data_IF_315505454210
#
_entry.id   IF_315505454210
#
_cell.length_a   1.000
_cell.length_b   1.000
_cell.length_c   1.000
_cell.angle_alpha   90.00
_cell.angle_beta   90.00
_cell.angle_gamma   90.00
#
_symmetry.space_group_name_H-M   'P 1'
#
loop_
_entity.id
_entity.type
_entity.pdbx_description
1 polymer ?
#
# COMPACT_ATOMS: atom_id res chain seq x y z
N UNK A 1 32.87 -10.50 41.49
CA UNK A 1 32.76 -9.50 42.09
C UNK A 1 32.29 -8.51 40.79
N UNK A 2 30.76 -8.46 40.74
CA UNK A 2 30.47 -8.34 39.26
C UNK A 2 30.09 -6.98 39.42
N UNK A 3 30.72 -5.82 38.40
CA UNK A 3 30.53 -4.87 38.47
C UNK A 3 29.53 -4.26 37.22
N UNK A 4 28.65 -3.99 37.58
CA UNK A 4 27.38 -3.33 36.32
C UNK A 4 28.16 -2.42 35.63
N UNK A 5 28.32 -2.93 34.45
CA UNK A 5 28.51 -1.85 33.22
C UNK A 5 27.17 -1.15 33.10
N UNK A 6 27.70 -0.26 32.88
CA UNK A 6 26.65 1.02 32.46
C UNK A 6 25.63 0.75 31.36
N UNK A 7 24.40 0.25 31.69
CA UNK A 7 23.69 0.41 30.21
C UNK A 7 23.52 1.46 29.13
N UNK A 8 24.50 0.84 27.87
CA UNK A 8 24.64 1.38 27.07
C UNK A 8 23.51 1.46 25.97
N UNK A 9 22.61 2.57 26.01
CA UNK A 9 21.55 2.07 24.44
C UNK A 9 21.93 1.40 23.36
N UNK A 10 21.60 0.39 23.22
CA UNK A 10 21.62 -0.34 21.57
C UNK A 10 21.30 0.06 20.50
N UNK A 11 21.85 0.72 19.57
CA UNK A 11 21.38 1.68 18.37
C UNK A 11 20.94 0.41 17.49
N UNK A 12 20.10 0.08 16.91
CA UNK A 12 18.83 -0.83 15.87
C UNK A 12 19.22 0.03 14.30
N UNK A 13 20.31 0.48 14.13
CA UNK A 13 20.78 0.54 13.03
C UNK A 13 21.89 -0.16 12.20
N UNK A 14 21.96 0.40 11.09
CA UNK A 14 22.83 -0.64 9.94
C UNK A 14 23.90 -0.09 10.15
N UNK A 15 25.01 -0.59 10.26
CA UNK A 15 26.60 0.93 10.12
C UNK A 15 26.22 1.69 8.94
N UNK A 16 25.57 1.25 7.54
CA UNK A 16 25.68 2.75 6.85
C UNK A 16 24.56 3.38 6.76
N UNK A 17 23.60 3.29 8.18
CA UNK A 17 22.50 4.06 8.13
C UNK A 17 23.32 5.44 9.17
N UNK A 18 23.73 4.56 10.26
CA UNK A 18 24.99 5.40 11.42
C UNK A 18 25.75 6.08 10.46
N UNK A 19 26.37 5.31 9.82
CA UNK A 19 27.36 6.38 8.96
C UNK A 19 26.65 7.45 7.97
N UNK A 20 25.11 7.44 7.59
CA UNK A 20 24.79 8.72 6.81
C UNK A 20 24.37 9.82 7.95
N UNK A 21 23.58 8.53 9.26
CA UNK A 21 23.09 9.90 9.59
C UNK A 21 24.01 10.83 10.71
N UNK A 22 25.33 10.03 10.92
CA UNK A 22 26.99 10.90 11.54
C UNK A 22 26.74 11.97 10.23
N UNK A 23 27.04 11.43 9.05
CA UNK A 23 27.33 12.59 7.89
C UNK A 23 26.09 13.83 7.96
N UNK A 24 25.34 13.12 8.05
CA UNK A 24 23.71 14.39 7.97
C UNK A 24 23.25 15.11 8.76
N UNK A 25 22.98 14.02 10.12
CA UNK A 25 22.75 14.91 11.40
C UNK A 25 23.02 14.25 12.49
N UNK A 26 24.57 14.28 12.76
CA UNK A 26 25.30 13.54 13.46
C UNK A 26 24.24 14.24 15.17
N UNK A 27 23.81 15.28 15.44
CA UNK A 27 23.32 15.56 16.78
C UNK A 27 22.27 14.60 17.19
N UNK A 28 21.17 12.86 16.31
CA UNK A 28 20.62 12.52 16.90
C UNK A 28 21.51 11.67 17.50
N UNK A 29 22.62 10.85 17.40
CA UNK A 29 23.69 10.14 17.98
C UNK A 29 24.03 10.84 19.51
N UNK A 30 23.92 12.03 20.01
CA UNK A 30 24.68 12.99 21.04
C UNK A 30 23.97 12.23 22.62
N UNK A 31 23.04 11.74 21.97
CA UNK A 31 22.33 11.09 23.88
C UNK A 31 22.27 9.55 23.76
N UNK A 32 23.24 8.80 22.42
CA UNK A 32 22.98 7.52 22.47
C UNK A 32 24.59 7.17 22.72
N UNK A 33 25.44 7.74 22.69
CA UNK A 33 27.05 7.75 22.80
C UNK A 33 27.70 7.56 23.58
N UNK A 34 28.69 7.18 23.76
CA UNK A 34 30.03 7.44 25.29
C UNK A 34 30.56 7.86 24.79
N UNK A 35 30.93 8.81 25.47
CA UNK A 35 32.37 10.03 25.44
C UNK A 35 33.67 9.56 25.74
N UNK A 36 34.22 9.54 24.59
CA UNK A 36 35.66 8.67 25.16
C UNK A 36 37.05 9.81 24.90
N UNK A 37 38.18 9.62 25.16
CA UNK A 37 38.99 9.81 24.51
C UNK A 37 40.25 8.61 24.69
N UNK A 38 41.16 8.78 24.07
CA UNK A 38 42.46 8.16 23.64
C UNK A 38 43.77 8.83 25.34
N UNK A 39 43.88 7.58 25.70
CA UNK A 39 45.24 7.66 26.97
C UNK A 39 46.09 8.20 26.43
N UNK A 40 46.77 9.73 26.23
CA UNK A 40 48.32 9.64 25.82
C UNK A 40 49.55 9.12 26.46
N UNK A 41 49.26 8.56 27.72
CA UNK A 41 49.86 7.72 28.55
C UNK A 41 50.41 6.56 28.24
N UNK A 42 49.85 6.07 26.99
CA UNK A 42 49.62 4.83 26.24
C UNK A 42 49.90 4.59 24.76
N UNK A 43 50.50 5.73 24.47
CA UNK A 43 50.56 6.41 23.19
C UNK A 43 52.12 6.23 22.74
N UNK A 44 53.13 6.21 23.56
CA UNK A 44 54.44 6.42 23.45
C UNK A 44 54.99 5.61 23.21
N UNK A 45 54.85 4.50 22.38
CA UNK A 45 55.67 3.49 21.80
C UNK A 45 55.65 2.63 21.35
N UNK A 46 56.36 2.09 20.12
CA UNK A 46 56.52 1.62 18.27
C UNK A 46 55.12 0.64 18.15
N UNK A 47 54.49 0.41 18.79
CA UNK A 47 53.69 -1.04 19.08
C UNK A 47 52.43 -1.18 19.91
N UNK A 48 52.03 -0.11 20.60
CA UNK A 48 50.65 -0.07 21.06
C UNK A 48 49.42 0.44 20.49
N UNK A 49 48.43 -0.37 19.96
CA UNK A 49 47.43 -0.20 20.41
C UNK A 49 46.58 1.04 21.03
N UNK A 50 46.08 1.37 20.38
CA UNK A 50 45.41 3.03 20.94
C UNK A 50 44.21 2.00 22.25
N UNK A 51 44.45 2.92 23.66
CA UNK A 51 43.29 2.58 24.76
C UNK A 51 42.23 3.75 24.39
N UNK A 52 40.96 3.45 24.98
CA UNK A 52 40.13 4.70 24.90
C UNK A 52 38.90 4.66 26.70
N UNK A 53 39.37 5.43 26.62
CA UNK A 53 38.66 6.05 28.34
C UNK A 53 37.40 6.69 28.28
N UNK A 54 36.26 6.24 28.99
CA UNK A 54 35.58 7.58 29.45
C UNK A 54 35.65 8.74 29.87
N UNK A 55 34.97 10.10 29.00
CA UNK A 55 35.50 11.29 29.59
C UNK A 55 34.64 12.08 29.17
N UNK A 56 34.16 13.17 30.11
CA UNK A 56 33.27 14.33 30.06
C UNK A 56 33.25 14.89 28.88
N UNK A 57 34.66 15.25 28.64
CA UNK A 57 34.96 15.95 27.53
C UNK A 57 35.45 15.27 26.27
N UNK A 58 35.33 13.83 26.07
CA UNK A 58 35.96 13.01 25.22
C UNK A 58 35.63 13.42 23.65
N UNK A 59 37.06 13.11 23.12
CA UNK A 59 37.03 13.43 21.21
C UNK A 59 36.49 12.52 20.47
N UNK A 60 35.72 11.50 20.73
CA UNK A 60 35.35 10.71 20.47
C UNK A 60 33.69 9.81 20.60
N UNK A 61 33.16 9.35 20.19
CA UNK A 61 32.15 8.94 20.75
C UNK A 61 32.01 7.50 19.92
N UNK A 62 31.30 6.42 21.21
CA UNK A 62 31.61 5.04 21.40
C UNK A 62 29.71 5.10 20.92
N UNK A 63 29.65 4.09 19.79
CA UNK A 63 28.06 3.98 19.64
C UNK A 63 28.02 2.15 19.48
N UNK A 64 27.11 1.25 20.69
CA UNK A 64 26.83 0.47 20.41
C UNK A 64 25.66 -0.20 19.73
N UNK A 65 25.79 -1.47 19.10
CA UNK A 65 25.10 -1.26 17.69
C UNK A 65 24.01 -2.98 18.20
N UNK A 66 23.00 -3.29 17.69
CA UNK A 66 22.36 -4.92 17.80
C UNK A 66 23.47 -6.29 18.00
N UNK A 67 24.42 -5.96 17.19
CA UNK A 67 25.75 -7.35 17.28
C UNK A 67 26.51 -7.09 18.35
N UNK A 68 26.01 -6.35 19.82
CA UNK A 68 26.97 -5.94 20.61
C UNK A 68 28.14 -5.64 20.25
N UNK A 69 28.36 -4.98 18.78
CA UNK A 69 29.77 -4.01 18.42
C UNK A 69 29.75 -3.31 18.78
N UNK A 70 30.76 -2.49 18.88
CA UNK A 70 31.16 -1.23 19.37
C UNK A 70 32.09 -0.29 18.40
N UNK A 71 31.27 0.57 17.96
CA UNK A 71 32.13 1.44 16.78
C UNK A 71 32.25 2.79 17.27
N UNK A 72 33.76 3.11 17.34
CA UNK A 72 34.22 4.62 17.58
C UNK A 72 34.06 5.71 16.38
N UNK A 73 33.43 6.45 16.37
CA UNK A 73 33.42 7.85 15.79
C UNK A 73 34.20 9.10 16.17
N UNK A 74 34.29 9.72 15.20
CA UNK A 74 34.88 11.04 15.82
C UNK A 74 33.91 11.37 16.47
N UNK A 75 34.00 12.95 17.16
CA UNK A 75 32.98 13.80 17.92
C UNK A 75 32.77 14.77 16.80
N UNK A 76 31.31 15.24 16.74
CA UNK A 76 30.64 15.94 15.80
C UNK A 76 31.25 17.21 15.82
N UNK A 77 32.12 17.99 15.06
CA UNK A 77 32.86 19.32 15.63
C UNK A 77 34.05 19.30 15.97
N UNK A 78 34.40 18.05 15.94
CA UNK A 78 36.06 18.09 16.32
C UNK A 78 36.42 18.72 14.91
N UNK A 79 37.85 19.61 15.14
CA UNK A 79 38.78 20.23 14.69
C UNK A 79 39.97 19.65 14.63
N UNK A 80 40.09 18.85 13.51
CA UNK A 80 41.04 17.77 13.08
C UNK A 80 42.61 18.86 12.78
N UNK A 81 43.17 18.92 13.46
CA UNK A 81 44.34 19.66 13.40
C UNK A 81 45.99 19.10 13.55
N UNK A 82 47.08 20.03 13.14
CA UNK A 82 48.21 19.38 13.22
C UNK A 82 48.55 18.87 14.53
N UNK A 83 47.56 19.55 15.86
CA UNK A 83 48.44 19.03 17.03
C UNK A 83 47.60 17.68 17.39
N UNK A 84 46.50 17.21 17.05
CA UNK A 84 45.55 16.47 17.57
C UNK A 84 45.76 15.27 16.03
N UNK A 85 46.13 15.73 14.91
CA UNK A 85 46.41 14.78 13.98
C UNK A 85 46.82 13.39 13.75
N UNK A 86 47.77 13.61 14.82
CA UNK A 86 48.49 11.88 15.02
C UNK A 86 47.77 11.02 15.88
N UNK A 87 47.06 11.36 16.92
CA UNK A 87 45.88 10.90 18.04
C UNK A 87 45.16 10.40 17.16
N UNK A 88 44.68 11.49 16.14
CA UNK A 88 43.48 10.59 14.81
C UNK A 88 44.26 9.89 14.07
N UNK A 89 44.94 9.72 13.21
CA UNK A 89 45.55 8.98 12.69
C UNK A 89 46.41 7.74 13.35
N UNK A 90 46.19 7.73 14.71
CA UNK A 90 46.17 6.32 15.48
C UNK A 90 44.80 5.51 15.36
N UNK A 91 44.00 5.99 15.13
CA UNK A 91 42.38 5.66 15.79
C UNK A 91 41.61 5.26 14.14
N UNK A 92 42.15 6.60 12.70
CA UNK A 92 41.27 6.23 11.55
C UNK A 92 42.28 6.56 10.57
N UNK A 93 42.31 5.97 9.47
CA UNK A 93 43.18 6.43 8.12
C UNK A 93 42.37 7.67 7.24
N UNK A 94 43.51 9.14 7.53
CA UNK A 94 43.13 10.16 7.24
C UNK A 94 43.21 10.24 5.12
N UNK A 95 42.28 10.17 4.87
CA UNK A 95 42.44 9.91 3.27
C UNK A 95 42.15 11.70 2.85
N UNK A 96 43.47 11.56 1.93
CA UNK A 96 43.22 13.57 1.32
C UNK A 96 43.45 14.39 2.43
N UNK A 97 44.11 14.13 2.81
CA UNK A 97 44.40 15.04 4.29
C UNK A 97 45.53 16.49 3.58
N UNK A 98 44.62 17.62 3.81
CA UNK A 98 45.71 18.43 3.16
C UNK A 98 45.31 19.64 4.53
N UNK A 99 46.31 20.26 4.57
CA UNK A 99 46.40 21.35 5.93
C UNK A 99 46.02 22.40 5.04
N UNK A 100 44.74 22.20 5.26
CA UNK A 100 43.89 23.53 5.17
C UNK A 100 42.62 23.96 6.30
N UNK A 101 42.49 25.09 6.35
CA UNK A 101 42.39 25.76 7.42
C UNK A 101 40.76 25.19 7.87
N UNK A 102 40.30 24.22 6.84
CA UNK A 102 38.66 24.48 7.17
C UNK A 102 38.95 22.57 7.45
N UNK A 103 38.89 22.14 8.48
CA UNK A 103 38.63 20.61 9.09
C UNK A 103 37.48 19.83 9.11
N UNK A 104 36.88 19.79 7.30
CA UNK A 104 35.55 19.65 7.36
C UNK A 104 35.94 17.98 6.96
N UNK A 105 35.46 16.70 7.54
CA UNK A 105 35.89 15.54 6.87
C UNK A 105 34.19 15.07 6.87
N UNK A 106 34.10 13.79 5.77
CA UNK A 106 33.32 12.49 5.96
C UNK A 106 33.47 11.62 6.61
N UNK A 107 32.66 10.86 7.28
CA UNK A 107 33.48 9.89 7.74
C UNK A 107 32.54 8.35 6.72
N UNK A 108 33.98 7.73 6.32
CA UNK A 108 33.67 6.29 5.60
C UNK A 108 33.34 5.40 6.37
N UNK A 109 34.18 4.93 7.48
CA UNK A 109 34.13 3.95 8.14
C UNK A 109 34.05 4.30 9.72
N UNK A 110 33.24 3.80 10.53
CA UNK A 110 33.91 3.93 11.46
C UNK A 110 35.27 3.19 11.97
N UNK A 111 34.97 2.99 13.36
CA UNK A 111 36.54 2.38 13.77
C UNK A 111 35.80 1.71 14.42
N UNK A 112 36.40 -0.25 14.88
CA UNK A 112 35.91 -0.70 15.44
C UNK A 112 36.60 -0.81 16.78
N UNK A 113 36.04 -1.09 18.30
CA UNK A 113 36.58 -1.35 19.34
C UNK A 113 36.16 -2.31 19.86
N UNK A 114 36.69 -3.08 20.77
CA UNK A 114 36.43 -3.89 21.90
C UNK A 114 36.36 -3.48 23.47
N UNK A 115 35.44 -3.54 24.25
CA UNK A 115 35.19 -3.24 25.74
C UNK A 115 35.95 -4.34 25.91
N UNK A 116 36.69 -3.46 27.49
CA UNK A 116 37.81 -4.40 27.86
C UNK A 116 37.55 -5.24 29.09
N UNK A 117 37.72 -6.30 29.94
CA UNK A 117 37.16 -7.06 30.73
C UNK A 117 36.68 -5.93 32.12
N UNK A 118 37.72 -4.56 32.20
CA UNK A 118 37.17 -3.41 33.35
C UNK A 118 35.75 -2.91 33.36
N UNK A 119 35.15 -3.48 31.97
CA UNK A 119 33.98 -2.28 31.47
C UNK A 119 33.93 -0.87 31.45
N UNK A 120 35.29 -0.48 31.44
CA UNK A 120 35.58 1.08 31.25
C UNK A 120 36.67 1.82 30.27
N UNK A 121 37.32 0.56 29.74
CA UNK A 121 38.25 0.65 29.06
C UNK A 121 38.14 0.58 27.81
N UNK A 122 38.33 1.01 26.14
CA UNK A 122 37.88 0.31 24.93
C UNK A 122 39.48 0.05 24.18
N UNK A 123 39.46 -0.98 23.33
CA UNK A 123 40.90 -1.83 22.59
C UNK A 123 39.87 -0.93 21.30
N UNK A 124 40.98 -0.19 20.40
CA UNK A 124 40.87 -0.06 18.88
C UNK A 124 41.45 -1.44 18.14
N UNK A 125 40.80 -1.93 17.74
CA UNK A 125 40.40 -3.80 16.89
C UNK A 125 41.01 -3.37 15.41
N UNK A 126 40.18 -2.34 14.85
CA UNK A 126 39.97 -1.95 13.48
C UNK A 126 39.80 0.04 13.21
N UNK A 127 41.00 0.43 12.59
CA UNK A 127 40.78 1.72 12.26
C UNK A 127 39.37 2.16 11.42
N UNK A 128 38.90 3.41 11.82
CA UNK A 128 38.15 3.69 10.69
C UNK A 128 38.47 4.26 9.47
N UNK A 129 37.66 5.00 8.89
CA UNK A 129 38.65 5.99 7.27
C UNK A 129 37.65 7.44 7.35
N UNK A 130 38.36 8.50 7.82
CA UNK A 130 37.89 9.68 6.96
C UNK A 130 38.23 9.95 5.58
N UNK A 131 37.51 11.23 5.21
CA UNK A 131 38.21 11.37 4.05
C UNK A 131 38.02 12.88 4.26
N UNK A 132 39.07 13.86 3.64
CA UNK A 132 38.90 14.99 3.72
C UNK A 132 38.72 16.13 2.50
N UNK A 133 38.69 15.30 1.15
CA UNK A 133 38.24 16.00 0.34
C UNK A 133 36.19 16.70 0.15
N UNK A 134 36.67 17.67 0.17
CA UNK A 134 35.54 18.76 -0.11
C UNK A 134 34.50 18.29 -0.92
N UNK A 135 35.35 17.52 -2.18
CA UNK A 135 34.60 17.19 -3.23
C UNK A 135 33.94 15.84 -2.66
N UNK A 136 33.69 14.88 -2.19
CA UNK A 136 32.88 13.61 -2.04
C UNK A 136 31.83 14.09 -1.25
N UNK A 137 30.92 13.25 -1.20
CA UNK A 137 30.65 12.53 -2.11
C UNK A 137 30.29 12.96 -3.54
N UNK A 138 30.74 13.87 -4.08
CA UNK A 138 30.02 14.34 -5.49
C UNK A 138 29.99 13.54 -6.75
N UNK A 139 31.30 13.31 -6.39
CA UNK A 139 31.41 12.05 -7.68
C UNK A 139 30.74 10.49 -7.51
N UNK A 140 30.78 10.05 -6.10
CA UNK A 140 29.85 8.99 -6.14
C UNK A 140 28.41 8.70 -6.36
N UNK A 141 28.26 9.84 -5.24
CA UNK A 141 26.40 10.51 -5.48
C UNK A 141 25.96 10.73 -7.59
N UNK A 142 27.01 11.42 -8.13
CA UNK A 142 27.00 11.54 -9.52
C UNK A 142 26.72 9.94 -10.06
N UNK A 143 27.58 9.40 -9.59
CA UNK A 143 27.71 8.05 -10.32
C UNK A 143 26.49 7.07 -9.99
N UNK A 144 25.70 7.06 -8.25
CA UNK A 144 24.76 6.23 -8.18
C UNK A 144 23.54 6.91 -9.05
N UNK A 145 23.55 8.36 -9.34
CA UNK A 145 22.28 8.69 -9.68
C UNK A 145 22.53 8.77 -11.79
N UNK A 146 23.75 8.70 -11.81
CA UNK A 146 23.58 7.65 -13.20
C UNK A 146 23.29 6.60 -13.78
N UNK A 147 23.59 5.84 -12.86
CA UNK A 147 23.32 4.44 -12.67
C UNK A 147 21.74 4.30 -12.73
N UNK A 148 20.96 5.47 -11.61
CA UNK A 148 19.70 5.30 -11.19
C UNK A 148 18.76 5.70 -12.61
N UNK A 149 19.53 6.85 -13.59
CA UNK A 149 18.72 7.09 -14.37
C UNK A 149 19.13 6.23 -16.10
N UNK A 150 19.94 4.99 -15.83
CA UNK A 150 20.21 3.81 -16.45
C UNK A 150 18.99 3.48 -16.61
N UNK A 151 18.93 2.95 -15.14
CA UNK A 151 17.94 1.35 -15.12
C UNK A 151 16.40 2.24 -15.43
N UNK A 152 15.94 3.39 -15.14
CA UNK A 152 15.14 3.65 -15.30
C UNK A 152 14.82 3.99 -17.00
N UNK A 153 15.47 4.39 -17.63
CA UNK A 153 15.61 4.52 -18.90
C UNK A 153 15.19 2.43 -19.92
N UNK A 154 15.82 1.67 -18.87
CA UNK A 154 15.44 0.71 -19.15
C UNK A 154 14.17 -0.01 -18.96
N UNK A 155 13.65 0.42 -17.61
CA UNK A 155 12.28 -0.18 -17.26
C UNK A 155 11.21 0.85 -18.25
N UNK A 156 11.65 2.01 -18.78
CA UNK A 156 10.33 2.44 -19.42
C UNK A 156 10.88 1.91 -20.98
N UNK A 157 11.92 1.13 -21.27
CA UNK A 157 11.73 0.55 -22.47
C UNK A 157 10.62 -0.72 -22.54
N UNK A 158 10.96 -1.75 -21.67
CA UNK A 158 10.70 -2.75 -21.35
C UNK A 158 9.08 -2.83 -21.04
N UNK A 159 8.62 -1.42 -20.22
CA UNK A 159 7.11 -1.25 -19.70
C UNK A 159 6.50 -1.07 -21.63
N UNK A 160 7.31 -0.10 -22.59
CA UNK A 160 7.04 0.29 -23.87
C UNK A 160 6.28 -1.16 -24.40
N UNK A 161 7.95 -2.49 -24.66
CA UNK A 161 7.43 -3.21 -25.55
C UNK A 161 6.29 -3.96 -24.56
N UNK A 162 6.12 -4.26 -22.93
CA UNK A 162 5.18 -5.18 -22.82
C UNK A 162 3.65 -4.41 -22.84
N UNK A 163 3.66 -3.04 -23.19
CA UNK A 163 2.26 -2.77 -23.33
C UNK A 163 1.66 -2.88 -24.59
N UNK A 164 2.70 -2.87 -26.05
CA UNK A 164 2.68 -2.80 -27.07
C UNK A 164 2.48 -4.49 -27.09
N UNK A 165 2.75 -5.50 -26.56
CA UNK A 165 2.04 -7.02 -26.88
C UNK A 165 1.19 -6.94 -26.21
N UNK A 166 0.89 -6.40 -25.28
CA UNK A 166 -0.83 -6.68 -24.79
C UNK A 166 -1.62 -5.81 -25.77
N UNK A 167 -1.03 -4.90 -26.35
CA UNK A 167 -2.33 -4.30 -27.34
C UNK A 167 -2.78 -5.17 -28.60
N UNK A 168 -1.18 -5.72 -28.84
CA UNK A 168 -1.39 -6.80 -30.12
C UNK A 168 -1.87 -7.94 -30.01
N UNK A 169 -2.20 -8.69 -27.84
CA UNK A 169 -2.97 -10.13 -27.66
C UNK A 169 -4.41 -9.61 -27.75
N UNK A 170 -4.64 -7.98 -26.83
CA UNK A 170 -6.21 -7.67 -27.41
C UNK A 170 -6.86 -7.54 -28.72
N UNK A 171 -6.24 -7.18 -29.66
CA UNK A 171 -6.15 -7.24 -30.98
C UNK A 171 -6.82 -8.81 -31.39
N UNK A 172 -5.78 -9.30 -31.08
CA UNK A 172 -5.90 -10.86 -31.50
C UNK A 172 -7.34 -11.57 -30.68
N UNK A 173 -7.43 -11.21 -29.70
CA UNK A 173 -8.70 -11.38 -28.94
C UNK A 173 -9.75 -10.82 -29.40
N UNK A 174 -9.93 -9.53 -29.59
CA UNK A 174 -10.87 -9.40 -30.48
C UNK A 174 -11.28 -9.39 -32.09
N UNK A 175 -10.32 -10.22 -32.76
CA UNK A 175 -10.56 -10.80 -33.97
C UNK A 175 -11.17 -12.07 -33.45
N UNK A 176 -10.77 -13.02 -32.50
CA UNK A 176 -11.38 -14.21 -32.29
C UNK A 176 -12.89 -14.08 -32.31
N UNK A 177 -12.91 -13.40 -31.07
CA UNK A 177 -14.35 -12.87 -31.31
C UNK A 177 -15.18 -12.67 -31.83
N UNK A 178 -14.49 -11.57 -32.96
CA UNK A 178 -15.67 -11.16 -33.93
C UNK A 178 -15.80 -12.43 -34.94
N UNK A 179 -14.34 -13.79 -35.20
CA UNK A 179 -14.67 -14.93 -36.36
C UNK A 179 -15.67 -15.59 -35.12
N UNK A 180 -15.73 -15.92 -33.99
CA UNK A 180 -16.41 -16.81 -33.16
C UNK A 180 -18.14 -16.17 -33.29
N UNK A 181 -18.31 -15.14 -33.08
CA UNK A 181 -19.79 -14.45 -33.11
C UNK A 181 -20.05 -14.63 -34.88
N UNK A 182 -19.37 -14.67 -36.26
CA UNK A 182 -19.91 -14.87 -37.52
C UNK A 182 -20.60 -16.39 -37.51
N UNK A 183 -19.54 -17.19 -37.02
CA UNK A 183 -20.10 -18.46 -37.04
C UNK A 183 -21.21 -19.09 -36.42
N UNK A 184 -21.96 -18.37 -35.23
CA UNK A 184 -22.86 -18.65 -34.06
C UNK A 184 -23.79 -18.74 -35.26
N UNK A 185 -24.23 -17.89 -35.99
CA UNK A 185 -25.71 -18.26 -36.91
C UNK A 185 -25.93 -19.33 -37.97
N UNK A 186 -24.30 -19.77 -38.45
CA UNK A 186 -24.73 -20.90 -39.01
C UNK A 186 -24.79 -22.68 -38.60
N UNK A 187 -24.72 -22.51 -37.14
CA UNK A 187 -25.50 -23.56 -36.28
C UNK A 187 -26.64 -22.93 -35.61
N UNK A 188 -27.07 -22.05 -35.80
CA UNK A 188 -28.37 -22.37 -35.06
C UNK A 188 -29.51 -22.13 -35.94
N UNK A 189 -30.23 -23.24 -35.77
CA UNK A 189 -31.62 -23.32 -36.38
C UNK A 189 -32.07 -22.27 -36.83
N UNK A 190 -32.58 -21.83 -38.24
CA UNK A 190 -32.92 -20.77 -38.36
C UNK A 190 -34.82 -20.52 -37.89
N UNK A 191 -35.03 -19.09 -37.99
CA UNK A 191 -36.31 -18.87 -37.49
C UNK A 191 -37.17 -19.86 -38.14
N UNK A 192 -36.78 -19.66 -39.77
CA UNK A 192 -38.01 -20.36 -40.93
C UNK A 192 -37.77 -21.91 -40.51
N UNK A 193 -36.38 -22.12 -40.22
CA UNK A 193 -36.88 -23.96 -40.16
C UNK A 193 -37.37 -24.23 -38.99
N UNK A 194 -37.47 -23.56 -37.98
CA UNK A 194 -38.18 -23.90 -36.30
C UNK A 194 -39.37 -23.51 -36.68
N UNK A 195 -40.17 -22.90 -37.79
CA UNK A 195 -41.64 -22.40 -38.07
C UNK A 195 -42.08 -23.44 -38.56
N UNK A 196 -41.27 -23.91 -39.81
CA UNK A 196 -41.80 -24.73 -40.38
C UNK A 196 -41.60 -26.24 -39.90
N UNK A 197 -40.85 -26.83 -38.91
CA UNK A 197 -40.76 -27.85 -37.77
C UNK A 197 -41.97 -27.83 -36.82
N UNK A 198 -42.46 -26.70 -36.39
CA UNK A 198 -43.86 -26.21 -35.61
C UNK A 198 -44.84 -26.55 -36.31
N UNK A 199 -45.12 -25.71 -37.83
CA UNK A 199 -46.35 -26.17 -38.38
C UNK A 199 -46.15 -27.94 -38.44
N UNK A 200 -45.22 -28.90 -38.77
CA UNK A 200 -45.09 -30.14 -38.91
C UNK A 200 -45.75 -30.76 -37.90
N UNK A 201 -45.30 -30.59 -36.66
CA UNK A 201 -45.93 -30.54 -35.28
C UNK A 201 -47.82 -30.17 -35.24
N UNK A 202 -47.80 -29.41 -35.89
CA UNK A 202 -49.20 -28.84 -35.35
C UNK A 202 -50.04 -29.77 -36.36
N UNK A 203 -49.40 -30.24 -38.06
CA UNK A 203 -50.38 -30.63 -38.52
C UNK A 203 -50.29 -32.28 -38.12
N UNK A 204 -49.45 -32.68 -37.42
CA UNK A 204 -49.58 -33.94 -36.93
C UNK A 204 -50.29 -34.01 -35.45
N UNK A 205 -50.43 -33.09 -34.80
CA UNK A 205 -51.06 -33.43 -33.64
C UNK A 205 -53.08 -33.69 -34.44
N UNK A 206 -53.45 -32.94 -35.48
CA UNK A 206 -54.66 -33.29 -36.15
C UNK A 206 -54.68 -33.96 -36.24
N UNK A 207 -53.93 -34.87 -36.97
CA UNK A 207 -54.11 -36.28 -37.89
C UNK A 207 -54.19 -36.99 -36.63
N UNK A 208 -53.19 -36.67 -35.52
CA UNK A 208 -53.46 -37.63 -34.34
C UNK A 208 -54.87 -37.63 -33.85
N UNK A 209 -55.72 -36.35 -33.49
CA UNK A 209 -56.83 -35.90 -32.91
C UNK A 209 -57.62 -36.79 -33.48
N UNK A 210 -57.62 -36.46 -35.25
CA UNK A 210 -58.96 -37.09 -36.14
C UNK A 210 -58.78 -38.75 -36.11
N UNK A 211 -57.54 -39.33 -35.71
CA UNK A 211 -57.35 -40.90 -35.74
C UNK A 211 -57.42 -41.14 -34.35
N UNK A 212 -57.49 -40.73 -33.23
CA UNK A 212 -58.20 -41.37 -32.20
C UNK A 212 -59.27 -41.13 -32.49
N UNK A 213 -60.07 -39.81 -32.46
CA UNK A 213 -61.98 -39.80 -33.14
C UNK A 213 -62.27 -40.62 -33.58
N UNK A 214 -61.44 -41.06 -34.20
CA UNK A 214 -61.70 -42.42 -35.87
C UNK A 214 -62.16 -43.58 -34.52
N UNK A 215 -61.05 -43.97 -34.29
CA UNK A 215 -60.72 -45.23 -33.43
C UNK A 215 -62.04 -45.28 -32.38
N UNK A 216 -61.86 -44.33 -31.50
CA UNK A 216 -63.52 -44.34 -30.66
C UNK A 216 -64.61 -44.41 -31.31
N UNK A 217 -64.70 -43.89 -32.09
CA UNK A 217 -65.71 -44.09 -33.29
C UNK A 217 -65.94 -45.50 -33.71
N UNK A 218 -64.98 -46.37 -33.87
CA UNK A 218 -64.72 -47.56 -34.40
C UNK A 218 -64.94 -48.83 -33.61
N UNK A 219 -64.66 -47.85 -32.12
CA UNK A 219 -64.49 -49.46 -30.63
C UNK A 219 -66.26 -48.93 -30.33
N UNK A 220 -66.92 -47.84 -30.48
CA UNK A 220 -68.48 -47.59 -30.23
C UNK A 220 -69.35 -48.82 -31.44
N UNK A 221 -68.55 -48.58 -32.20
CA UNK A 221 -69.53 -49.39 -33.72
C UNK A 221 -69.39 -50.95 -33.50
N UNK A 222 -68.66 -51.33 -32.83
CA UNK A 222 -67.87 -52.59 -32.48
C UNK A 222 -68.62 -53.13 -31.47
N UNK A 223 -69.16 -52.30 -30.02
CA UNK A 223 -69.57 -52.49 -29.46
C UNK A 223 -70.97 -52.69 -29.64
N UNK A 224 -71.60 -51.91 -30.25
CA UNK A 224 -72.81 -51.85 -31.11
C UNK A 224 -73.42 -52.70 -31.77
N UNK A 225 -72.38 -53.32 -32.64
CA UNK A 225 -72.23 -54.85 -33.36
C UNK A 225 -72.13 -56.29 -33.05
N UNK A 226 -71.68 -56.35 -30.95
CA UNK A 226 -71.59 -57.35 -30.31
C UNK A 226 -73.01 -57.20 -29.80
N UNK A 227 -73.22 -56.05 -29.38
CA UNK A 227 -74.79 -56.23 -28.94
C UNK A 227 -76.12 -56.98 -30.16
N UNK A 228 -75.89 -57.40 -31.03
CA UNK A 228 -76.75 -57.81 -32.38
C UNK A 228 -76.59 -59.14 -32.35
N UNK A 229 -75.65 -60.21 -31.73
CA UNK A 229 -75.28 -60.95 -31.85
C UNK A 229 -75.93 -61.75 -30.43
N UNK A 230 -76.75 -62.89 -30.59
CA UNK A 230 -77.74 -63.18 -29.11
C UNK A 230 -76.55 -64.48 -28.57
N UNK A 231 -76.14 -64.96 -27.22
CA UNK A 231 -75.19 -65.16 -26.52
C UNK A 231 -74.73 -66.46 -26.35
N UNK A 232 -73.40 -67.07 -26.18
CA UNK A 232 -73.35 -68.14 -25.45
C UNK A 232 -72.56 -68.10 -24.08
N UNK A 233 -73.05 -68.64 -23.21
CA UNK A 233 -72.89 -68.34 -21.56
C UNK A 233 -71.59 -69.81 -21.01
N UNK A 234 -70.23 -68.83 -20.35
CA UNK A 234 -70.27 -69.38 -19.67
C UNK A 234 -69.43 -68.89 -18.54
N UNK A 235 -69.82 -68.31 -17.00
CA UNK A 235 -70.13 -68.56 -15.97
C UNK A 235 -68.51 -67.94 -15.70
N UNK A 236 -68.74 -66.62 -14.68
CA UNK A 236 -68.24 -66.21 -13.17
C UNK A 236 -66.42 -66.51 -12.86
N UNK A 237 -65.81 -65.30 -12.97
CA UNK A 237 -65.83 -65.11 -11.04
C UNK A 237 -65.71 -63.58 -10.87
N UNK A 238 -66.27 -63.24 -9.56
CA UNK A 238 -66.25 -61.98 -8.50
C UNK A 238 -64.74 -61.54 -8.71
N UNK A 239 -64.84 -60.14 -8.51
CA UNK A 239 -64.43 -58.92 -7.99
C UNK A 239 -64.36 -57.82 -8.03
N UNK A 240 -64.95 -56.90 -6.93
CA UNK A 240 -64.68 -55.68 -6.82
C UNK A 240 -63.75 -55.10 -5.96
N UNK A 241 -63.84 -53.64 -5.87
CA UNK A 241 -62.77 -53.63 -5.90
C UNK A 241 -62.10 -51.99 -4.64
N UNK A 242 -60.91 -50.85 -5.10
CA UNK A 242 -61.25 -49.43 -4.98
C UNK A 242 -60.33 -48.93 -5.34
N UNK A 243 -61.28 -47.43 -5.63
CA UNK A 243 -61.21 -46.25 -5.23
C UNK A 243 -59.92 -44.94 -5.28
N UNK A 244 -60.35 -44.53 -5.94
CA UNK A 244 -59.71 -43.21 -5.81
C UNK A 244 -57.76 -42.31 -5.44
N UNK A 245 -57.74 -41.43 -6.17
CA UNK A 245 -58.03 -40.28 -5.94
C UNK A 245 -57.60 -39.62 -7.07
N UNK A 246 -58.68 -38.44 -7.41
CA UNK A 246 -58.26 -37.27 -7.75
C UNK A 246 -56.92 -36.23 -7.23
N UNK A 247 -56.45 -36.01 -8.12
CA UNK A 247 -55.78 -34.85 -7.51
C UNK A 247 -55.86 -33.95 -8.59
N UNK A 248 -56.30 -32.85 -9.04
CA UNK A 248 -56.13 -31.81 -10.19
C UNK A 248 -55.35 -30.40 -9.21
N UNK A 249 -54.90 -29.96 -10.29
CA UNK A 249 -54.37 -28.14 -10.10
C UNK A 249 -53.32 -27.84 -11.44
N UNK A 250 -54.32 -27.31 -12.25
CA UNK A 250 -53.44 -26.59 -13.61
C UNK A 250 -53.46 -24.80 -12.59
N UNK A 251 -52.96 -23.77 -12.94
CA UNK A 251 -51.74 -23.28 -14.41
C UNK A 251 -51.36 -21.82 -13.16
N UNK A 252 -50.02 -21.17 -13.94
CA UNK A 252 -50.35 -19.73 -14.67
C UNK A 252 -48.71 -19.65 -14.81
N UNK A 253 -48.99 -19.35 -16.23
CA UNK A 253 -47.74 -18.36 -16.41
C UNK A 253 -48.31 -16.71 -16.41
N UNK A 254 -47.22 -15.82 -16.08
CA UNK A 254 -47.39 -14.63 -16.47
C UNK A 254 -46.20 -14.17 -16.47
N UNK A 255 -45.64 -13.20 -17.00
CA UNK A 255 -44.77 -12.79 -18.08
C UNK A 255 -43.89 -11.80 -17.66
N UNK A 256 -42.35 -11.52 -17.64
CA UNK A 256 -41.65 -10.41 -17.44
C UNK A 256 -40.34 -9.88 -18.71
N UNK A 257 -40.48 -8.65 -19.48
CA UNK A 257 -39.61 -8.47 -20.86
C UNK A 257 -38.86 -7.45 -20.31
N UNK A 258 -37.54 -7.46 -20.67
CA UNK A 258 -36.74 -6.07 -20.66
C UNK A 258 -35.24 -6.07 -20.72
N UNK A 259 -34.61 -6.17 -21.81
CA UNK A 259 -32.96 -5.88 -21.74
C UNK A 259 -32.21 -5.48 -20.77
N UNK A 260 -31.37 -5.63 -20.68
CA UNK A 260 -29.70 -5.16 -19.70
C UNK A 260 -28.56 -5.31 -21.33
N UNK A 261 -28.22 -4.40 -21.47
CA UNK A 261 -26.48 -4.69 -22.43
C UNK A 261 -25.26 -5.03 -21.51
N UNK A 262 -24.14 -5.61 -21.47
CA UNK A 262 -23.54 -6.52 -20.96
C UNK A 262 -22.63 -5.54 -20.43
N UNK A 263 -22.62 -5.27 -19.46
CA UNK A 263 -21.41 -4.71 -18.31
C UNK A 263 -19.86 -5.66 -18.33
N UNK A 264 -19.08 -5.12 -18.36
CA UNK A 264 -17.82 -5.71 -17.87
C UNK A 264 -17.21 -5.73 -16.36
N UNK A 265 -16.71 -6.66 -15.84
CA UNK A 265 -16.23 -6.68 -14.78
C UNK A 265 -15.78 -5.90 -14.33
N UNK A 266 -16.10 -4.66 -13.85
CA UNK A 266 -15.07 -4.09 -12.78
C UNK A 266 -15.28 -4.56 -11.53
N UNK A 267 -13.81 -4.78 -10.50
CA UNK A 267 -14.07 -5.49 -9.55
C UNK A 267 -14.66 -4.73 -8.39
N UNK A 268 -15.42 -5.57 -7.83
CA UNK A 268 -16.33 -4.95 -6.78
C UNK A 268 -15.80 -4.09 -5.55
N UNK A 269 -16.19 -2.85 -5.47
CA UNK A 269 -16.24 -2.13 -4.39
C UNK A 269 -16.37 -2.71 -3.29
N UNK A 270 -15.81 -3.31 -2.53
CA UNK A 270 -16.10 -3.51 -0.80
C UNK A 270 -15.82 -2.66 -0.19
N UNK A 271 -17.30 -1.74 0.15
CA UNK A 271 -16.85 -1.24 0.61
C UNK A 271 -16.26 -1.87 2.02
N UNK A 272 -15.08 -1.34 2.04
CA UNK A 272 -14.13 -1.81 3.36
C UNK A 272 -14.87 -0.80 4.63
N UNK A 273 -15.92 -1.49 5.41
CA UNK A 273 -16.37 -0.79 6.54
C UNK A 273 -14.76 -0.76 7.35
N UNK A 274 -14.43 0.48 7.32
CA UNK A 274 -13.82 1.05 8.10
C UNK A 274 -13.58 0.21 9.65
N UNK A 275 -12.67 -0.26 9.94
CA UNK A 275 -12.89 -0.80 11.50
C UNK A 275 -12.04 0.61 12.17
N UNK A 276 -12.91 1.29 12.63
CA UNK A 276 -12.64 2.51 13.34
C UNK A 276 -11.57 1.95 14.27
N UNK A 277 -10.22 2.55 13.97
CA UNK A 277 -9.18 1.86 14.83
C UNK A 277 -9.14 2.79 16.18
N UNK A 278 -8.94 2.34 17.08
CA UNK A 278 -8.82 2.65 18.79
C UNK A 278 -8.59 4.32 18.94
N UNK A 279 -7.78 4.65 18.35
CA UNK A 279 -6.13 6.33 18.00
C UNK A 279 -7.21 6.97 17.30
N UNK A 280 -8.30 6.56 16.28
CA UNK A 280 -9.07 7.64 16.12
C UNK A 280 -10.19 8.48 16.85
N UNK A 281 -10.58 7.53 17.96
CA UNK A 281 -11.55 7.96 18.76
C UNK A 281 -10.64 8.83 19.78
N UNK A 282 -9.18 8.14 20.44
CA UNK A 282 -8.28 9.00 20.94
C UNK A 282 -8.34 10.63 20.16
N UNK A 283 -7.99 10.77 19.14
CA UNK A 283 -7.63 11.63 18.02
C UNK A 283 -8.98 12.70 18.49
N UNK A 284 -10.01 12.31 18.02
CA UNK A 284 -11.68 13.16 18.65
C UNK A 284 -11.47 13.83 19.94
N UNK A 285 -10.90 12.33 20.96
CA UNK A 285 -10.95 13.60 22.42
C UNK A 285 -9.90 14.40 22.38
N UNK A 286 -9.26 15.00 21.42
CA UNK A 286 -8.19 16.15 21.48
C UNK A 286 -7.43 15.21 23.05
N UNK A 287 -6.68 14.39 22.63
CA UNK A 287 -5.39 13.62 23.79
C UNK A 287 -3.95 14.33 22.84
N UNK A 288 -3.54 15.24 23.55
CA UNK A 288 -2.00 15.18 23.01
C UNK A 288 -1.43 14.36 23.46
N UNK A 289 -1.74 13.09 23.33
CA UNK A 289 -0.30 11.63 23.01
C UNK A 289 -0.40 11.62 22.13
N UNK A 290 -0.82 11.71 21.29
CA UNK A 290 -0.81 11.25 19.57
C UNK A 290 0.65 11.80 18.67
N UNK A 291 1.75 11.17 18.73
CA UNK A 291 3.15 11.77 18.16
C UNK A 291 3.00 11.79 16.55
N UNK A 292 2.19 13.20 16.11
CA UNK A 292 2.34 13.56 14.77
C UNK A 292 3.32 13.95 14.30
N UNK A 293 3.44 13.77 13.13
CA UNK A 293 4.45 14.23 11.88
C UNK A 293 3.79 15.44 11.55
N UNK A 294 3.91 16.86 11.28
CA UNK A 294 3.49 18.06 10.99
C UNK A 294 4.04 18.06 9.45
N UNK A 295 2.74 18.08 9.06
CA UNK A 295 2.79 18.43 7.06
C UNK A 295 1.76 19.40 6.80
N UNK A 296 2.45 20.18 5.56
CA UNK A 296 1.38 20.67 4.85
C UNK A 296 1.48 20.51 3.23
N UNK A 297 0.50 20.40 2.55
CA UNK A 297 0.40 20.61 0.73
C UNK A 297 1.39 21.34 0.34
N UNK A 298 2.10 20.71 -1.02
CA UNK A 298 2.82 21.49 -1.36
C UNK A 298 2.13 23.03 -1.96
N UNK A 299 2.58 24.23 -2.29
CA UNK A 299 1.72 25.20 -2.91
C UNK A 299 1.41 24.05 -4.44
N UNK A 300 3.03 24.10 -5.39
CA UNK A 300 2.71 23.38 -6.80
C UNK A 300 1.76 22.64 -6.56
N UNK A 301 1.39 21.12 -5.58
CA UNK A 301 0.16 20.21 -6.05
C UNK A 301 -1.27 20.91 -5.76
N UNK A 302 -1.39 21.71 -5.07
CA UNK A 302 -2.57 22.80 -4.26
C UNK A 302 -2.95 23.66 -6.12
N UNK A 303 -1.60 24.34 -6.61
CA UNK A 303 -2.14 25.09 -7.82
C UNK A 303 -2.01 24.33 -9.11
N UNK A 304 -1.87 23.22 -9.19
CA UNK A 304 -2.15 21.45 -10.10
C UNK A 304 -3.59 21.52 -9.94
N UNK A 305 -3.86 21.27 -8.86
CA UNK A 305 -5.03 21.12 -8.28
C UNK A 305 -6.36 22.29 -9.29
N UNK A 306 -5.89 23.74 -8.65
CA UNK A 306 -6.39 24.77 -8.96
C UNK A 306 -6.95 24.60 -10.20
N UNK A 307 -5.64 24.17 -11.10
CA UNK A 307 -5.99 24.33 -12.65
C UNK A 307 -6.75 23.28 -13.09
N UNK A 308 -7.62 22.34 -12.23
CA UNK A 308 -7.88 21.49 -13.16
C UNK A 308 -7.11 19.82 -12.81
N UNK A 309 -6.01 19.74 -12.72
CA UNK A 309 -5.25 18.98 -12.34
C UNK A 309 -5.60 17.91 -11.88
N UNK A 310 -5.67 15.95 -12.01
CA UNK A 310 -5.74 14.83 -11.38
C UNK A 310 -4.43 14.32 -10.35
N UNK A 311 -3.54 15.23 -10.73
CA UNK A 311 -2.34 14.39 -10.05
C UNK A 311 -2.46 14.45 -8.43
N UNK A 312 -2.17 13.53 -8.03
CA UNK A 312 -2.36 13.17 -6.57
C UNK A 312 -1.76 14.62 -5.93
N UNK A 313 -2.00 15.25 -4.39
CA UNK A 313 -1.48 15.97 -4.06
C UNK A 313 -0.58 15.27 -3.30
N UNK A 314 1.03 16.44 -2.96
CA UNK A 314 2.36 16.16 -2.03
C UNK A 314 1.76 16.93 -0.84
N UNK A 315 2.42 16.35 0.37
CA UNK A 315 2.44 16.95 1.40
C UNK A 315 3.89 17.04 1.91
N UNK A 316 4.31 18.02 2.43
CA UNK A 316 5.88 18.24 3.23
C UNK A 316 6.17 18.16 4.32
N UNK A 317 6.69 18.09 5.02
CA UNK A 317 7.19 18.31 6.43
C UNK A 317 7.00 20.16 6.64
N UNK A 318 6.48 20.67 7.66
CA UNK A 318 6.63 21.94 7.96
C UNK A 318 6.32 22.11 9.42
N UNK A 319 7.19 22.89 9.85
CA UNK A 319 6.88 23.30 11.26
C UNK A 319 5.76 24.08 12.11
N UNK A 320 4.46 24.39 11.01
CA UNK A 320 3.16 24.96 11.48
C UNK A 320 2.32 24.06 10.40
N UNK A 321 2.60 22.81 10.38
CA UNK A 321 1.71 21.77 9.22
C UNK A 321 0.10 21.93 9.80
N UNK A 322 -0.77 22.38 8.79
CA UNK A 322 -1.94 21.92 8.89
C UNK A 322 -2.50 20.57 9.23
N UNK A 323 -1.38 19.63 9.00
CA UNK A 323 -2.02 18.40 9.10
C UNK A 323 -0.64 17.38 10.14
N UNK A 324 -1.24 16.31 10.19
CA UNK A 324 -0.02 15.31 11.00
C UNK A 324 -0.11 14.04 10.32
N UNK A 325 1.09 14.00 9.91
CA UNK A 325 0.90 12.17 10.03
C UNK A 325 1.60 10.83 10.74
N UNK A 326 0.12 10.23 11.21
CA UNK A 326 0.42 9.23 12.16
C UNK A 326 0.74 8.02 11.98
N UNK A 327 1.33 7.52 12.17
CA UNK A 327 2.14 6.37 11.45
C UNK A 327 1.61 4.86 12.48
N UNK A 328 0.88 3.87 11.77
CA UNK A 328 0.13 2.76 13.14
C UNK A 328 0.67 1.44 11.57
N UNK A 329 1.84 0.49 12.77
CA UNK A 329 2.73 -0.37 11.59
C UNK A 329 2.61 0.29 9.97
N UNK A 330 2.31 -0.48 9.14
CA UNK A 330 2.97 -0.28 7.59
C UNK A 330 2.36 0.63 7.21
N UNK A 331 1.09 1.67 7.84
CA UNK A 331 -0.14 2.63 7.20
C UNK A 331 0.51 3.65 7.63
N UNK A 332 0.28 4.61 6.90
CA UNK A 332 0.44 6.20 7.51
C UNK A 332 -0.86 7.30 6.78
N UNK A 333 -1.28 7.52 8.24
CA UNK A 333 -2.67 8.37 8.09
C UNK A 333 -2.48 9.90 8.30
N UNK A 334 -3.06 10.84 7.03
CA UNK A 334 -3.31 11.75 7.69
C UNK A 334 -4.46 12.72 8.14
N UNK A 335 -4.04 13.27 9.44
CA UNK A 335 -5.28 13.73 10.29
C UNK A 335 -5.25 15.61 9.91
N UNK A 336 -6.19 16.52 10.63
CA UNK A 336 -6.08 17.72 10.42
C UNK A 336 -5.30 17.59 11.80
N UNK A 337 -4.20 18.50 11.88
CA UNK A 337 -3.80 19.31 13.22
C UNK A 337 -4.90 19.46 14.31
N UNK A 338 -4.58 18.93 15.59
CA UNK A 338 -5.25 19.47 16.44
C UNK A 338 -6.17 21.02 16.46
N UNK A 339 -4.98 22.05 16.22
CA UNK A 339 -4.60 23.44 16.36
C UNK A 339 -5.39 23.62 15.63
N UNK A 340 -5.95 22.85 14.32
CA UNK A 340 -6.05 23.16 12.58
C UNK A 340 -7.33 23.60 12.59
N UNK A 341 -7.96 25.01 12.41
CA UNK A 341 -9.05 25.44 11.89
C UNK A 341 -9.57 25.57 10.93
N UNK A 342 -10.37 24.80 10.35
CA UNK A 342 -11.29 25.07 8.68
C UNK A 342 -11.78 26.09 9.05
N UNK A 343 -11.84 26.77 8.16
CA UNK A 343 -12.40 28.29 7.32
C UNK A 343 -12.89 28.33 6.27
N UNK A 344 -14.15 29.24 5.76
CA UNK A 344 -14.22 28.92 4.59
C UNK A 344 -13.38 29.14 3.36
N UNK A 345 -11.94 30.09 4.13
CA UNK A 345 -10.43 30.28 2.88
C UNK A 345 -9.91 28.97 3.13
N UNK A 346 -9.78 28.34 3.26
CA UNK A 346 -9.25 26.85 4.23
C UNK A 346 -9.74 25.82 3.54
N UNK A 347 -11.14 25.58 3.57
CA UNK A 347 -12.10 24.95 3.11
C UNK A 347 -11.95 24.35 1.99
N UNK A 348 -11.68 24.67 0.97
CA UNK A 348 -11.34 24.23 -0.63
C UNK A 348 -9.93 23.40 -0.51
N UNK A 349 -9.24 23.65 0.47
CA UNK A 349 -7.85 22.79 0.40
C UNK A 349 -7.99 21.46 1.32
N UNK A 350 -8.92 21.87 2.54
CA UNK A 350 -8.90 20.38 3.39
C UNK A 350 -9.66 19.38 2.13
N UNK A 351 -11.01 20.25 1.24
CA UNK A 351 -11.66 19.30 0.61
C UNK A 351 -11.03 18.13 -0.39
N UNK A 352 -9.55 19.00 -0.43
CA UNK A 352 -8.94 17.74 -1.72
C UNK A 352 -8.47 17.01 -1.07
N UNK A 353 -8.22 16.52 0.46
CA UNK A 353 -7.87 15.79 1.12
C UNK A 353 -8.93 15.01 2.45
N UNK A 354 -9.63 15.46 2.43
CA UNK A 354 -10.93 15.19 2.96
C UNK A 354 -12.26 15.28 2.67
N UNK A 355 -13.32 14.24 2.44
CA UNK A 355 -14.75 14.24 1.88
C UNK A 355 -14.94 14.96 3.28
N UNK A 356 -15.57 16.59 3.14
CA UNK A 356 -16.23 17.28 4.43
C UNK A 356 -18.09 16.87 4.25
N UNK A 357 -18.37 15.91 5.16
CA UNK A 357 -20.06 15.79 5.38
C UNK A 357 -19.97 17.07 6.35
N UNK A 358 -21.39 17.54 5.75
CA UNK A 358 -22.74 18.37 6.69
C UNK A 358 -21.70 19.53 6.92
N UNK A 359 -20.87 19.97 6.12
CA UNK A 359 -20.15 21.42 5.68
C UNK A 359 -21.25 22.72 5.46
N UNK A 360 -21.45 23.39 6.80
CA UNK A 360 -22.57 24.54 6.29
C UNK A 360 -21.96 26.42 6.58
N UNK A 361 -21.43 26.66 5.15
CA UNK A 361 -20.17 28.04 5.62
C UNK A 361 -21.47 28.98 6.02
N UNK A 362 -20.90 29.87 6.84
CA UNK A 362 -21.46 30.64 7.63
C UNK A 362 -20.90 31.66 6.84
N UNK A 363 -22.51 32.65 6.41
CA UNK A 363 -22.32 33.77 5.49
C UNK A 363 -21.88 35.37 6.24
N UNK A 364 -21.76 35.16 8.05
CA UNK A 364 -21.10 36.09 8.22
C UNK A 364 -19.81 36.19 8.15
N UNK A 365 -19.05 34.91 7.96
CA UNK A 365 -17.68 34.44 8.74
C UNK A 365 -16.83 34.71 9.87
N UNK A 366 -17.63 34.58 10.38
CA UNK A 366 -17.61 34.89 12.27
C UNK A 366 -17.86 33.67 12.90
N UNK A 367 -18.07 32.67 12.81
CA UNK A 367 -18.34 31.33 13.45
C UNK A 367 -17.26 30.16 12.15
N UNK A 368 -15.85 30.35 12.37
CA UNK A 368 -15.11 28.99 12.26
C UNK A 368 -15.99 27.31 12.13
N UNK A 369 -16.70 27.06 11.77
CA UNK A 369 -16.96 24.98 11.78
C UNK A 369 -15.71 24.80 12.28
N UNK A 370 -15.22 25.28 13.90
CA UNK A 370 -14.58 24.68 14.04
C UNK A 370 -14.08 23.07 14.99
N UNK A 371 -15.41 22.77 14.76
CA UNK A 371 -15.64 21.59 15.64
C UNK A 371 -16.04 20.63 14.47
N UNK A 372 -15.25 19.59 13.93
CA UNK A 372 -15.42 18.38 12.84
C UNK A 372 -14.57 17.51 14.06
N UNK A 373 -15.67 16.40 12.96
CA UNK A 373 -14.79 14.78 13.79
C UNK A 373 -14.62 14.19 12.82
N UNK A 374 -13.33 13.52 13.04
CA UNK A 374 -12.81 12.93 11.99
C UNK A 374 -13.34 11.35 11.63
N UNK A 375 -14.07 10.90 10.77
CA UNK A 375 -14.80 9.56 10.61
C UNK A 375 -13.69 8.66 10.17
N UNK A 376 -13.08 8.85 9.27
CA UNK A 376 -11.93 8.39 8.37
C UNK A 376 -10.61 9.24 8.22
N UNK A 377 -9.22 8.75 8.88
CA UNK A 377 -8.88 9.29 8.10
C UNK A 377 -8.13 8.90 6.85
N UNK A 378 -6.69 9.85 6.62
CA UNK A 378 -6.84 10.12 4.70
C UNK A 378 -5.66 8.92 4.89
N UNK A 379 -5.54 8.37 3.68
CA UNK A 379 -4.34 7.78 3.48
C UNK A 379 -3.23 8.21 2.69
N UNK A 380 -1.83 8.23 2.86
CA UNK A 380 -0.83 8.48 2.20
C UNK A 380 0.59 7.98 2.35
N UNK A 381 1.25 7.48 1.18
CA UNK A 381 2.49 6.75 0.81
C UNK A 381 4.06 7.90 1.26
N UNK A 382 4.72 7.19 1.88
CA UNK A 382 5.89 8.12 1.63
C UNK A 382 6.53 7.65 0.40
N UNK A 383 6.92 9.00 -0.42
CA UNK A 383 7.46 9.44 -1.33
C UNK A 383 9.05 9.62 -1.83
N UNK A 384 9.55 10.39 -0.57
CA UNK A 384 11.30 10.53 -0.56
C UNK A 384 12.16 10.84 0.39
N UNK A 385 12.14 9.44 0.97
CA UNK A 385 12.76 8.76 2.11
C UNK A 385 12.37 9.44 3.61
N UNK A 386 10.98 9.22 3.30
CA UNK A 386 10.11 9.70 4.86
C UNK A 386 10.01 11.41 5.17
N UNK A 387 10.31 12.02 3.94
CA UNK A 387 10.30 14.30 3.75
C UNK A 387 9.01 14.42 3.70
N UNK A 388 7.97 13.45 2.44
CA UNK A 388 7.35 14.16 1.47
C UNK A 388 6.39 13.01 1.15
N UNK A 389 5.22 13.12 1.69
CA UNK A 389 3.94 11.96 1.62
C UNK A 389 2.88 12.56 0.37
N UNK A 390 2.50 11.09 0.05
CA UNK A 390 1.67 11.46 -1.47
C UNK A 390 0.20 11.15 -0.92
N UNK A 391 -0.80 11.62 -1.12
CA UNK A 391 -2.15 11.38 -0.69
C UNK A 391 -2.34 10.08 -2.05
N UNK A 392 -3.33 9.14 -0.97
CA UNK A 392 -3.94 7.84 -1.81
C UNK A 392 -4.94 7.70 -1.60
N UNK A 393 -6.15 7.98 -0.59
CA UNK A 393 -6.88 8.36 -0.50
C UNK A 393 -7.27 9.24 0.27
N UNK A 394 -8.51 10.11 0.46
CA UNK A 394 -8.83 11.20 0.89
C UNK A 394 -9.64 10.28 2.22
N UNK A 395 -9.38 11.45 3.38
CA UNK A 395 -10.01 10.72 4.55
C UNK A 395 -11.58 11.44 4.61
N UNK A 396 -11.85 11.36 5.86
CA UNK A 396 -13.53 11.99 5.90
C UNK A 396 -14.02 12.85 7.51
N UNK A 397 -14.14 13.66 7.48
CA UNK A 397 -15.04 14.87 8.36
C UNK A 397 -16.35 14.90 8.23
N UNK A 398 -16.31 15.03 9.15
CA UNK A 398 -17.96 15.26 9.85
C UNK A 398 -17.87 16.49 10.78
N UNK A 399 -18.72 17.92 9.74
CA UNK A 399 -18.89 19.06 10.64
C UNK A 399 -20.58 19.41 11.73
#
# INVERSE_FOLDING_TARGET
>A
MNKEIKPMIKLDFAVAEIIEIYNSVPKILTNKVVKVAVDPSRLSSDSKIPMLTEQKNGNYWIVLVEDDTYWLLPKHGIRINQFNLETVRSLFDCQEYQLSEHGDFILLQPAEVTIMPDGKEWRLDTKGILNFDPSYPAAESRARIQQARQEIDRLQSELAETKKQNEQLNARVAELAYDKLQNIPADLVTRDEFTAQSQQLDSLEETLKTTIQRVSQLEKSMKDESLREKPIDSKSKKYSPPQRKEEREQPRIAPRSYYSEPVSPRPARSVSTFSNSQWVDTYNRQSTSLSLTEVSPTEESLNNRRLGSRQPIILETSRRGHYGIYIDGNENYLVPSQHFRITQNNYKTVEVLFECRNYTPDPSGTHSSGNFKLLKPAIVYPITGGKSWQLYEPGILQF
#
